data_IF_956675217506
#
_entry.id   IF_956675217506
#
_cell.length_a   1.000
_cell.length_b   1.000
_cell.length_c   1.000
_cell.angle_alpha   90.00
_cell.angle_beta   90.00
_cell.angle_gamma   90.00
#
_symmetry.space_group_name_H-M   'P 1'
#
loop_
_entity.id
_entity.type
_entity.pdbx_description
1 polymer ?
#
# COMPACT_ATOMS: atom_id res chain seq x y z
N UNK A 1 -35.06 9.74 11.55
CA UNK A 1 -33.58 10.20 11.58
C UNK A 1 -32.30 10.37 10.47
N UNK A 2 -31.39 11.16 10.46
CA UNK A 2 -31.02 12.06 9.10
C UNK A 2 -30.18 11.16 8.57
N UNK A 3 -30.27 10.77 7.60
CA UNK A 3 -28.83 9.76 6.46
C UNK A 3 -28.35 11.43 6.17
N UNK A 4 -26.86 11.96 6.86
CA UNK A 4 -26.20 12.73 6.18
C UNK A 4 -24.63 12.03 5.84
N UNK A 5 -24.43 12.37 4.76
CA UNK A 5 -23.24 12.17 3.71
C UNK A 5 -22.07 11.24 3.77
N UNK A 6 -21.88 9.84 2.92
CA UNK A 6 -20.76 9.64 2.46
C UNK A 6 -19.56 10.72 2.12
N UNK A 7 -19.45 11.81 2.90
CA UNK A 7 -18.50 13.04 2.20
C UNK A 7 -17.32 11.87 1.90
N UNK A 8 -16.02 12.53 1.07
CA UNK A 8 -15.16 11.26 0.53
C UNK A 8 -13.99 11.49 1.57
N UNK A 9 -14.15 9.82 1.86
CA UNK A 9 -12.82 9.77 2.44
C UNK A 9 -11.85 9.44 1.22
N UNK A 10 -11.81 9.78 0.06
CA UNK A 10 -10.71 10.15 -0.66
C UNK A 10 -9.32 10.84 -0.93
N UNK A 11 -9.30 12.11 0.46
CA UNK A 11 -8.88 13.35 0.46
C UNK A 11 -7.12 12.61 1.07
N UNK A 12 -7.15 11.90 1.69
CA UNK A 12 -6.03 11.20 2.88
C UNK A 12 -4.75 10.67 2.07
N UNK A 13 -5.06 10.21 0.62
CA UNK A 13 -4.31 8.93 0.16
C UNK A 13 -2.78 9.99 -0.93
N UNK A 14 -3.13 11.03 -1.37
CA UNK A 14 -2.26 11.52 -2.07
C UNK A 14 -1.62 13.20 -1.80
N UNK A 15 -1.82 13.29 -0.37
CA UNK A 15 -1.57 14.71 0.46
C UNK A 15 0.06 15.05 1.08
N UNK A 16 1.00 14.12 0.67
CA UNK A 16 2.22 14.83 1.06
C UNK A 16 3.36 13.94 -0.29
N UNK A 17 4.03 14.94 0.02
CA UNK A 17 5.04 15.16 -1.32
C UNK A 17 6.19 13.60 -0.98
N UNK A 18 6.10 12.43 -2.65
CA UNK A 18 6.97 11.74 -2.44
C UNK A 18 8.71 12.88 -2.79
N UNK A 19 9.28 12.93 -1.53
CA UNK A 19 10.62 13.94 -1.77
C UNK A 19 11.72 12.54 -1.88
N UNK A 20 11.48 12.80 -3.22
CA UNK A 20 12.97 12.28 -3.74
C UNK A 20 14.28 12.33 -3.12
N UNK A 21 14.66 10.96 -2.29
CA UNK A 21 16.59 11.31 -1.44
C UNK A 21 16.77 10.17 -2.02
N UNK A 22 18.52 10.52 -1.50
CA UNK A 22 19.60 9.67 -2.75
C UNK A 22 19.31 8.32 -2.42
N UNK A 23 20.50 7.95 -3.42
CA UNK A 23 20.68 6.36 -4.27
C UNK A 23 21.76 5.73 -2.84
N UNK A 24 21.50 4.70 -2.14
CA UNK A 24 22.56 3.60 -2.11
C UNK A 24 23.05 2.94 -2.68
N UNK A 25 23.96 2.16 -3.40
CA UNK A 25 24.76 1.29 -3.82
C UNK A 25 23.88 -0.20 -3.89
N UNK A 26 24.21 -0.75 -4.82
CA UNK A 26 23.03 -1.75 -4.68
C UNK A 26 23.89 -3.33 -4.78
N UNK A 27 23.56 -4.07 -4.01
CA UNK A 27 23.77 -5.99 -3.76
C UNK A 27 23.15 -6.88 -3.11
N UNK A 28 22.75 -7.99 -2.79
CA UNK A 28 23.46 -8.69 -3.62
C UNK A 28 22.07 -9.94 -4.25
N UNK A 29 22.38 -10.77 -4.81
CA UNK A 29 21.28 -11.40 -5.40
C UNK A 29 20.65 -12.93 -5.35
N UNK A 30 19.98 -13.11 -5.72
CA UNK A 30 19.53 -15.11 -5.90
C UNK A 30 18.32 -15.57 -5.10
N UNK A 31 17.54 -16.29 -5.45
CA UNK A 31 16.74 -17.16 -5.43
C UNK A 31 15.37 -17.24 -4.20
N UNK A 32 14.35 -17.19 -4.88
CA UNK A 32 13.15 -18.80 -4.32
C UNK A 32 12.54 -18.50 -3.53
N UNK A 33 12.03 -17.55 -2.43
CA UNK A 33 10.96 -17.18 -1.82
C UNK A 33 10.09 -15.41 -2.40
N UNK A 34 8.96 -15.37 -2.44
CA UNK A 34 9.08 -14.24 -2.58
C UNK A 34 9.13 -13.33 -1.11
N UNK A 35 10.43 -13.04 -1.32
CA UNK A 35 10.97 -12.11 -0.21
C UNK A 35 9.57 -10.81 -0.59
N UNK A 36 9.48 -10.68 1.10
CA UNK A 36 8.44 -9.31 0.95
C UNK A 36 9.42 -8.61 0.34
N UNK A 37 9.28 -7.25 -0.40
CA UNK A 37 9.24 -6.40 -1.16
C UNK A 37 9.41 -5.35 -0.30
N UNK A 38 8.37 -5.24 0.33
CA UNK A 38 8.06 -4.13 1.42
C UNK A 38 8.68 -4.09 2.98
N UNK A 39 9.36 -3.78 3.63
CA UNK A 39 9.82 -3.70 4.94
C UNK A 39 9.10 -2.18 5.75
N UNK A 40 8.54 -2.28 6.30
CA UNK A 40 7.27 -1.25 7.23
C UNK A 40 8.48 -1.02 8.30
N UNK A 41 8.16 0.45 8.74
CA UNK A 41 8.80 1.51 9.37
C UNK A 41 7.87 2.05 10.40
N UNK A 42 6.85 1.45 11.31
CA UNK A 42 6.10 1.59 12.20
C UNK A 42 4.75 1.86 10.97
N UNK A 43 3.33 2.71 11.01
CA UNK A 43 2.64 2.89 10.30
C UNK A 43 2.75 4.35 9.73
N UNK A 44 3.98 4.48 9.44
CA UNK A 44 3.62 5.90 8.26
C UNK A 44 4.97 5.84 7.07
N UNK A 45 5.63 4.62 7.36
CA UNK A 45 6.65 4.58 6.47
C UNK A 45 6.82 2.97 5.39
N UNK A 46 6.98 3.01 4.45
CA UNK A 46 7.12 1.96 3.80
C UNK A 46 8.40 1.43 3.06
N UNK A 47 9.55 0.94 2.87
CA UNK A 47 10.84 0.59 1.98
C UNK A 47 10.10 -0.57 0.71
N UNK A 48 10.01 -0.15 -0.20
CA UNK A 48 10.47 -1.37 -1.14
C UNK A 48 12.07 -1.59 -1.60
N UNK A 49 12.08 -2.93 -1.35
CA UNK A 49 13.87 -3.32 -1.58
C UNK A 49 13.93 -3.34 -2.95
N UNK A 50 12.51 -3.41 -3.56
CA UNK A 50 13.12 -4.15 -5.53
C UNK A 50 13.40 -2.77 -5.85
N UNK A 51 12.58 -1.31 -5.48
CA UNK A 51 12.71 -0.26 -6.22
C UNK A 51 14.52 0.42 -6.00
N UNK A 52 14.61 0.58 -3.91
CA UNK A 52 14.94 0.77 -3.44
C UNK A 52 14.19 2.28 -2.58
N UNK A 53 12.88 2.54 -2.85
CA UNK A 53 12.12 4.07 -2.54
C UNK A 53 11.55 3.79 -1.42
N UNK A 54 11.84 4.71 -0.71
CA UNK A 54 11.18 4.87 0.56
C UNK A 54 9.57 5.40 0.23
N UNK A 55 8.59 4.48 0.35
CA UNK A 55 7.50 5.83 0.73
C UNK A 55 6.57 6.02 1.53
N UNK A 56 6.10 7.85 2.08
CA UNK A 56 5.10 7.90 3.13
C UNK A 56 3.65 7.41 2.77
N UNK A 57 3.08 6.20 3.69
CA UNK A 57 2.07 5.53 3.71
C UNK A 57 1.08 6.22 4.92
N UNK A 58 -0.22 6.37 4.64
CA UNK A 58 -1.13 6.56 5.61
C UNK A 58 -1.38 5.18 6.85
N UNK A 59 -1.74 5.49 8.26
CA UNK A 59 -2.01 4.14 9.14
C UNK A 59 -3.25 2.89 7.81
N UNK A 60 -4.13 3.16 7.26
CA UNK A 60 -5.01 2.71 6.73
C UNK A 60 -4.17 1.77 5.55
N UNK A 61 -3.28 2.20 4.88
CA UNK A 61 -2.28 2.33 3.63
C UNK A 61 -1.48 0.70 4.49
N UNK A 62 -0.85 1.24 5.47
CA UNK A 62 -0.07 0.05 6.56
C UNK A 62 -1.11 -0.92 6.60
N UNK A 63 -1.77 -0.51 6.96
CA UNK A 63 -2.92 -2.22 7.09
C UNK A 63 -3.06 -2.67 6.54
N UNK A 64 -3.96 -2.11 4.77
CA UNK A 64 -3.67 -2.75 3.97
C UNK A 64 -2.87 -3.36 3.38
N UNK A 65 -1.43 -2.87 3.49
CA UNK A 65 -0.01 -3.60 2.67
C UNK A 65 -0.19 -4.83 3.17
N UNK A 66 -0.13 -4.27 4.90
CA UNK A 66 0.33 -5.89 5.66
C UNK A 66 -0.46 -6.91 5.49
N UNK A 67 -1.69 -6.55 5.54
CA UNK A 67 -2.69 -7.45 5.53
C UNK A 67 -2.77 -8.74 4.27
N UNK A 68 -1.99 -7.64 3.18
CA UNK A 68 -1.98 -8.27 1.61
C UNK A 68 -0.55 -9.00 1.51
N UNK A 69 0.65 -8.73 2.19
CA UNK A 69 1.28 -9.43 2.47
C UNK A 69 1.62 -10.29 3.46
N UNK A 70 0.68 -10.42 4.67
CA UNK A 70 0.02 -11.53 5.52
C UNK A 70 -0.66 -12.66 4.44
N UNK A 71 -0.90 -12.31 3.43
CA UNK A 71 -1.66 -12.96 2.51
C UNK A 71 -3.41 -13.40 2.39
N UNK A 72 -3.49 -11.53 3.06
CA UNK A 72 -5.38 -11.98 3.46
C UNK A 72 -6.27 -11.74 2.30
N UNK A 73 -7.08 -12.93 1.88
CA UNK A 73 -7.63 -12.52 0.76
C UNK A 73 -8.85 -11.01 0.66
N UNK A 74 -8.70 -10.66 -0.39
CA UNK A 74 -8.77 -9.00 -0.85
C UNK A 74 -10.58 -8.79 -0.03
N UNK A 75 -11.39 -10.09 -0.84
CA UNK A 75 -12.58 -9.46 0.29
C UNK A 75 -12.81 -9.76 1.80
N UNK A 76 -12.26 -10.33 2.40
CA UNK A 76 -12.10 -10.38 4.05
C UNK A 76 -11.06 -8.96 4.42
N UNK A 77 -10.34 -8.76 3.36
CA UNK A 77 -9.60 -7.16 4.32
C UNK A 77 -10.67 -6.26 3.76
N UNK A 78 -11.45 -6.06 2.94
CA UNK A 78 -13.02 -5.18 2.89
C UNK A 78 -13.29 -5.09 3.95
N UNK A 79 -14.08 -6.51 4.52
CA UNK A 79 -14.58 -6.41 5.70
C UNK A 79 -13.66 -6.29 6.86
N UNK A 80 -12.85 -6.67 6.86
CA UNK A 80 -11.31 -6.30 8.34
C UNK A 80 -11.77 -4.63 7.97
N UNK A 81 -11.17 -3.72 6.88
CA UNK A 81 -11.05 -2.01 6.93
C UNK A 81 -12.74 -1.40 6.68
N UNK A 82 -13.68 -2.05 6.59
CA UNK A 82 -14.72 -1.70 7.12
C UNK A 82 -15.01 -1.65 8.13
N UNK A 83 -14.85 -2.97 8.93
CA UNK A 83 -14.65 -2.75 10.89
C UNK A 83 -14.67 -1.90 11.67
N UNK A 84 -12.86 -1.63 10.88
CA UNK A 84 -11.86 -0.89 11.61
C UNK A 84 -11.53 0.49 11.33
N UNK A 85 -12.60 0.88 10.38
CA UNK A 85 -12.30 2.30 10.03
C UNK A 85 -13.45 2.87 9.66
N UNK A 86 -14.91 2.21 10.12
CA UNK A 86 -16.38 2.47 9.98
C UNK A 86 -16.74 2.68 8.65
N UNK A 87 -15.75 2.52 7.79
CA UNK A 87 -16.35 3.09 5.83
C UNK A 87 -17.26 1.96 5.13
N UNK A 88 -17.53 2.44 3.97
CA UNK A 88 -18.40 1.78 3.36
C UNK A 88 -17.62 0.38 2.59
N UNK A 89 -18.29 -0.72 2.36
CA UNK A 89 -17.49 -2.13 1.64
C UNK A 89 -17.08 -2.01 -0.02
N UNK A 90 -18.04 -0.88 -0.30
CA UNK A 90 -17.43 -0.49 -1.94
C UNK A 90 -16.76 0.72 -1.81
N UNK A 91 -16.15 1.44 -1.12
CA UNK A 91 -15.49 1.93 -0.41
C UNK A 91 -14.02 1.82 -0.70
N UNK A 92 -14.06 0.54 0.36
CA UNK A 92 -12.70 -0.27 0.68
C UNK A 92 -12.41 -1.22 0.14
N UNK A 93 -13.45 -1.45 -0.72
CA UNK A 93 -13.07 -3.13 -2.12
C UNK A 93 -11.94 -1.99 -2.80
N UNK A 94 -12.67 -0.54 -3.48
CA UNK A 94 -11.84 -0.02 -4.62
C UNK A 94 -10.91 0.65 -3.67
N UNK A 95 -10.30 1.10 -2.61
CA UNK A 95 -9.40 1.79 -1.91
C UNK A 95 -8.58 0.55 -1.83
N UNK A 96 -8.75 -0.88 -1.72
CA UNK A 96 -7.71 -1.74 -1.88
C UNK A 96 -7.36 -2.46 -3.22
N UNK A 97 -7.95 -1.74 -4.29
CA UNK A 97 -8.03 -2.54 -5.79
C UNK A 97 -6.82 -0.68 -6.46
N UNK A 98 -7.01 0.59 -5.86
CA UNK A 98 -6.12 1.06 -5.87
C UNK A 98 -4.94 0.75 -5.69
N UNK A 99 -4.87 0.82 -4.37
CA UNK A 99 -3.52 0.57 -3.80
C UNK A 99 -2.57 -0.54 -4.24
N UNK A 100 -3.24 -1.97 -4.78
CA UNK A 100 -2.45 -2.67 -5.40
C UNK A 100 -1.60 -2.72 -6.39
N UNK A 101 -2.55 -1.11 -7.22
CA UNK A 101 -2.56 -1.11 -9.05
C UNK A 101 -1.06 -0.36 -9.14
N UNK A 102 -1.35 0.61 -7.93
CA UNK A 102 -0.12 1.35 -7.57
C UNK A 102 0.71 1.13 -7.22
N UNK A 103 1.04 -0.10 -6.53
CA UNK A 103 2.28 -0.51 -5.56
C UNK A 103 2.96 -1.50 -7.14
N UNK A 104 2.13 -2.41 -7.78
CA UNK A 104 2.11 -3.35 -8.81
C UNK A 104 2.85 -1.96 -10.29
N UNK A 105 2.11 -1.13 -10.23
CA UNK A 105 2.96 -0.09 -11.53
C UNK A 105 4.49 0.33 -10.69
N UNK A 106 4.80 0.67 -9.42
CA UNK A 106 6.18 0.84 -9.15
C UNK A 106 6.64 -0.75 -9.31
N UNK A 107 6.18 -1.65 -9.06
CA UNK A 107 7.14 -2.42 -9.10
C UNK A 107 7.38 -3.03 -10.81
N UNK A 108 6.29 -2.65 -11.33
CA UNK A 108 6.76 -2.86 -13.10
C UNK A 108 7.85 -1.60 -13.54
N UNK A 109 7.97 -0.66 -13.11
CA UNK A 109 8.76 0.67 -13.62
C UNK A 109 10.35 -0.42 -13.08
N UNK A 110 10.45 -0.28 -11.78
CA UNK A 110 11.33 -0.93 -11.02
C UNK A 110 12.02 -2.42 -11.78
N UNK A 111 11.63 -3.23 -12.64
CA UNK A 111 12.05 -4.24 -13.22
C UNK A 111 13.05 -3.99 -14.63
N UNK A 112 13.02 -2.80 -14.87
CA UNK A 112 12.56 -2.28 -16.07
C UNK A 112 12.42 -3.11 -17.57
N UNK A 113 12.53 -2.85 -18.74
CA UNK A 113 12.28 -3.58 -20.06
C UNK A 113 13.20 -4.92 -19.78
N UNK A 114 12.67 -5.93 -20.40
CA UNK A 114 13.41 -7.34 -20.19
C UNK A 114 14.28 -7.57 -21.25
#
# INVERSE_FOLDING_TARGET
INKRKGSGFFAFFLGQHVTKRDKGPSTVARAGHRRASLRFYGDEFVFDTVSGMFYRISPTASFILRSLDAGTAPDKLADEVQQRYHIDRAAAVRDIELLRNDFAAIESLSRGPA
#
